data_IF_928129707618
#
_entry.id   IF_928129707618
#
_cell.length_a   1.000
_cell.length_b   1.000
_cell.length_c   1.000
_cell.angle_alpha   90.00
_cell.angle_beta   90.00
_cell.angle_gamma   90.00
#
_symmetry.space_group_name_H-M   'P 1'
#
loop_
_entity.id
_entity.type
_entity.pdbx_description
1 polymer ?
#
# COMPACT_ATOMS: atom_id res chain seq x y z
N UNK A 1 -12.11 11.15 11.31
CA UNK A 1 -11.12 10.32 10.80
C UNK A 1 -10.55 8.92 11.46
N UNK A 2 -10.49 7.97 10.82
CA UNK A 2 -9.86 6.54 11.69
C UNK A 2 -8.64 7.18 11.68
N UNK A 3 -8.39 6.76 12.96
CA UNK A 3 -6.64 7.59 13.28
C UNK A 3 -6.11 6.31 12.84
N UNK A 4 -6.22 5.06 12.69
CA UNK A 4 -5.54 4.04 11.89
C UNK A 4 -5.02 4.68 10.37
N UNK A 5 -5.83 5.21 9.91
CA UNK A 5 -5.57 5.75 8.66
C UNK A 5 -4.59 7.37 8.59
N UNK A 6 -3.91 7.80 9.59
CA UNK A 6 -3.34 9.13 9.69
C UNK A 6 -2.72 9.44 8.29
N UNK A 7 -2.22 8.89 7.55
CA UNK A 7 -1.75 8.83 6.55
C UNK A 7 -2.27 8.56 5.26
N UNK A 8 -2.86 7.23 4.85
CA UNK A 8 -3.32 6.97 3.91
C UNK A 8 -4.91 7.67 3.70
N UNK A 9 -5.41 8.58 4.56
CA UNK A 9 -6.54 8.93 4.27
C UNK A 9 -5.97 9.91 3.23
N UNK A 10 -5.04 10.65 3.05
CA UNK A 10 -4.74 11.73 1.92
C UNK A 10 -5.04 11.47 0.44
N UNK A 11 -4.78 10.13 0.02
CA UNK A 11 -4.92 9.30 -0.90
C UNK A 11 -5.74 8.65 -1.22
N UNK A 12 -6.77 8.78 -0.04
CA UNK A 12 -7.81 7.50 -0.26
C UNK A 12 -10.00 8.24 -0.01
N UNK A 13 -9.54 9.22 0.70
CA UNK A 13 -10.58 10.09 1.24
C UNK A 13 -11.21 10.96 0.50
N UNK A 14 -12.13 11.35 0.02
CA UNK A 14 -13.28 12.53 -0.60
C UNK A 14 -13.02 12.53 -1.77
N UNK A 15 -14.51 13.37 -2.69
CA UNK A 15 -14.02 13.21 -4.01
C UNK A 15 -13.04 13.28 -4.83
N UNK A 16 -12.34 14.50 -4.47
CA UNK A 16 -10.95 14.75 -5.09
C UNK A 16 -9.61 13.50 -4.81
N UNK A 17 -9.94 12.65 -4.35
CA UNK A 17 -9.40 11.63 -4.65
C UNK A 17 -9.86 10.48 -5.45
N UNK A 18 -10.53 10.21 -6.09
CA UNK A 18 -11.22 9.48 -7.15
C UNK A 18 -10.12 8.68 -8.39
N UNK A 19 -9.32 9.67 -8.84
CA UNK A 19 -8.49 8.76 -9.71
C UNK A 19 -6.92 8.14 -8.74
N UNK A 20 -7.06 8.31 -7.54
CA UNK A 20 -6.19 7.97 -6.60
C UNK A 20 -6.46 6.43 -6.23
N UNK A 21 -8.02 6.79 -6.55
CA UNK A 21 -8.63 5.48 -5.80
C UNK A 21 -9.00 4.31 -6.74
N UNK A 22 -8.75 5.15 -8.04
CA UNK A 22 -9.11 4.13 -9.50
C UNK A 22 -7.50 3.23 -9.48
N UNK A 23 -6.56 3.94 -9.51
CA UNK A 23 -5.03 3.53 -9.66
C UNK A 23 -4.92 2.29 -8.51
N UNK A 24 -4.90 2.54 -7.42
CA UNK A 24 -5.21 1.37 -6.34
C UNK A 24 -6.25 0.13 -6.65
N UNK A 25 -7.24 0.62 -7.12
CA UNK A 25 -8.09 -0.23 -7.41
C UNK A 25 -7.68 -1.00 -8.82
N UNK A 26 -6.82 -0.68 -9.69
CA UNK A 26 -6.36 -1.67 -10.84
C UNK A 26 -5.41 -2.38 -10.68
N UNK A 27 -4.38 -2.32 -9.10
CA UNK A 27 -3.83 -2.80 -8.61
C UNK A 27 -4.34 -4.15 -7.69
N UNK A 28 -5.62 -4.05 -7.09
CA UNK A 28 -6.32 -5.33 -6.46
C UNK A 28 -7.24 -5.06 -5.46
N UNK A 29 -6.98 -3.30 -4.99
CA UNK A 29 -7.53 -2.78 -3.55
C UNK A 29 -9.36 -2.62 -4.17
N UNK A 30 -9.98 -3.75 -3.09
CA UNK A 30 -11.21 -3.26 -2.77
C UNK A 30 -11.85 -1.96 -2.14
N UNK A 31 -13.41 -1.67 -2.50
CA UNK A 31 -13.62 -0.53 -1.68
C UNK A 31 -13.40 -0.99 -0.27
N UNK A 32 -13.18 -1.97 0.12
CA UNK A 32 -13.35 -2.44 1.43
C UNK A 32 -11.54 -2.33 2.47
N UNK A 33 -10.96 -2.84 1.47
CA UNK A 33 -9.34 -2.55 1.69
C UNK A 33 -9.02 -1.14 1.64
N UNK A 34 -9.89 -0.52 0.70
CA UNK A 34 -9.55 1.24 1.24
C UNK A 34 -10.30 1.94 1.89
N UNK A 35 -11.06 1.22 3.13
CA UNK A 35 -11.27 1.40 4.28
C UNK A 35 -10.16 1.22 5.31
N UNK A 36 -9.26 0.58 5.05
CA UNK A 36 -8.41 -0.14 6.20
C UNK A 36 -7.00 0.92 5.91
N UNK A 37 -6.00 0.84 6.72
CA UNK A 37 -5.19 2.05 6.74
C UNK A 37 -3.92 0.81 5.85
N UNK A 38 -3.31 1.77 4.78
CA UNK A 38 -2.40 1.30 3.83
C UNK A 38 -1.02 1.15 4.65
N UNK A 39 -0.34 -0.15 4.57
CA UNK A 39 0.64 -0.55 4.85
C UNK A 39 1.73 -1.03 3.62
N UNK A 40 2.99 -0.01 3.60
CA UNK A 40 4.06 -0.13 2.71
C UNK A 40 5.06 -1.20 3.40
N UNK A 41 5.17 -2.58 2.54
CA UNK A 41 6.12 -3.26 2.96
C UNK A 41 7.36 -2.90 2.23
N UNK A 42 8.45 -2.16 2.60
CA UNK A 42 9.53 -1.97 1.80
C UNK A 42 10.67 -2.98 2.56
N UNK A 43 10.95 -3.81 1.48
CA UNK A 43 11.79 -5.17 0.62
C UNK A 43 13.13 -5.25 0.36
N UNK A 44 13.96 -5.51 0.97
CA UNK A 44 15.66 -5.02 0.00
C UNK A 44 16.24 -6.10 -0.40
N UNK A 45 15.24 -6.89 -0.76
CA UNK A 45 15.50 -8.15 -1.55
C UNK A 45 16.37 -8.20 -2.84
N UNK A 46 17.74 -8.97 -3.37
CA UNK A 46 18.17 -9.02 -4.53
C UNK A 46 19.02 -10.20 -4.80
N UNK A 47 19.43 -10.17 -5.50
CA UNK A 47 20.28 -11.42 -6.07
C UNK A 47 21.94 -11.47 -5.94
N UNK A 48 22.25 -10.10 -5.89
CA UNK A 48 23.76 -9.35 -6.36
C UNK A 48 24.52 -9.88 -4.61
N UNK A 49 23.79 -10.99 -3.74
CA UNK A 49 25.01 -11.15 -2.81
C UNK A 49 23.99 -12.24 -1.97
N UNK A 50 24.41 -12.83 -0.93
CA UNK A 50 23.51 -13.82 0.10
C UNK A 50 22.79 -12.98 0.96
N UNK A 51 23.26 -11.69 1.69
CA UNK A 51 22.75 -10.94 2.56
C UNK A 51 21.15 -10.71 2.22
N UNK A 52 20.94 -10.32 1.12
CA UNK A 52 19.42 -10.40 0.70
C UNK A 52 18.53 -11.12 -0.11
N UNK A 53 19.24 -12.31 -0.25
CA UNK A 53 18.78 -13.47 -1.35
C UNK A 53 17.09 -13.85 -0.68
N UNK A 54 17.29 -14.00 0.59
CA UNK A 54 16.36 -15.13 1.32
C UNK A 54 15.09 -14.45 1.86
N UNK A 55 15.36 -12.67 1.48
CA UNK A 55 14.30 -11.36 1.77
C UNK A 55 13.50 -11.91 0.71
N UNK A 56 13.45 -12.75 -0.23
CA UNK A 56 11.92 -13.27 -1.26
C UNK A 56 10.99 -14.18 -0.68
N UNK A 57 11.27 -14.53 0.56
CA UNK A 57 10.98 -15.89 1.38
C UNK A 57 9.85 -15.38 2.70
N UNK A 58 10.16 -13.74 2.66
CA UNK A 58 9.56 -13.08 4.23
C UNK A 58 8.78 -12.37 3.68
#
# INVERSE_FOLDING_TARGET
>A
MSERKRNSAAITEGPSRAPARAMLKAVGFTDEDLCRPIIGIANTWTEIGPCNFHLREL
#
